data_IF_839257460254
#
_entry.id   IF_839257460254
#
_cell.length_a   1.000
_cell.length_b   1.000
_cell.length_c   1.000
_cell.angle_alpha   90.00
_cell.angle_beta   90.00
_cell.angle_gamma   90.00
#
_symmetry.space_group_name_H-M   'P 1'
#
loop_
_entity.id
_entity.type
_entity.pdbx_description
1 polymer ?
#
# COMPACT_ATOMS: atom_id res chain seq x y z
N UNK A 1 2.33 1.96 -9.43
CA UNK A 1 2.37 1.21 -8.16
C UNK A 1 3.57 1.97 -6.82
N UNK A 2 3.58 2.00 -5.72
CA UNK A 2 4.82 2.51 -4.37
C UNK A 2 4.78 0.75 -3.54
N UNK A 3 6.12 0.54 -3.41
CA UNK A 3 6.17 -0.42 -2.18
C UNK A 3 6.83 0.06 -1.16
N UNK A 4 6.10 0.23 -0.15
CA UNK A 4 7.26 1.14 1.41
C UNK A 4 7.46 -0.25 1.90
N UNK A 5 8.42 -0.71 2.45
CA UNK A 5 9.34 -1.33 3.28
C UNK A 5 9.91 -0.98 3.97
N UNK A 6 10.46 -1.45 5.71
CA UNK A 6 10.82 -0.99 6.70
C UNK A 6 12.80 -0.55 6.47
N UNK A 7 13.64 -0.05 6.61
CA UNK A 7 14.60 0.23 6.18
C UNK A 7 15.58 -1.00 6.22
N UNK A 8 15.47 -1.56 7.18
CA UNK A 8 16.41 -2.92 7.77
C UNK A 8 16.14 -4.18 6.63
N UNK A 9 14.59 -4.13 5.95
CA UNK A 9 14.32 -5.25 5.29
C UNK A 9 13.88 -5.37 4.12
N UNK A 10 14.32 -3.94 3.27
CA UNK A 10 14.53 -3.72 1.91
C UNK A 10 14.60 -4.34 1.64
N UNK A 11 15.45 -5.48 1.26
CA UNK A 11 16.05 -6.52 0.39
C UNK A 11 15.49 -7.98 0.88
N UNK A 12 14.76 -7.83 1.62
CA UNK A 12 13.49 -9.32 1.95
C UNK A 12 13.26 -9.64 1.07
N UNK A 13 12.90 -11.04 1.09
CA UNK A 13 12.05 -11.52 0.35
C UNK A 13 10.12 -11.79 0.92
N UNK A 14 10.52 -11.36 2.11
CA UNK A 14 8.75 -11.59 2.94
C UNK A 14 8.92 -11.26 3.92
N UNK A 15 8.40 -9.78 3.42
CA UNK A 15 8.48 -8.45 4.64
C UNK A 15 7.33 -7.97 5.08
N UNK A 16 7.17 -7.35 5.65
CA UNK A 16 5.55 -6.41 6.43
C UNK A 16 6.24 -5.27 5.22
N UNK A 17 5.07 -5.33 4.42
CA UNK A 17 5.01 -3.74 3.52
C UNK A 17 4.21 -3.25 3.14
N UNK A 18 3.68 -2.00 2.86
CA UNK A 18 2.58 -1.15 2.21
C UNK A 18 2.72 -1.44 0.85
N UNK A 19 2.09 -1.89 -0.19
CA UNK A 19 1.48 -1.39 -1.18
C UNK A 19 0.73 0.12 -1.69
N UNK A 20 0.71 1.00 -2.15
CA UNK A 20 0.19 2.03 -3.10
C UNK A 20 -0.04 2.20 -3.96
N UNK A 21 -0.99 1.63 -4.64
CA UNK A 21 -1.77 2.04 -5.97
C UNK A 21 -2.33 2.74 -6.32
N UNK A 22 -1.73 3.32 -7.32
CA UNK A 22 -2.48 5.11 -7.86
C UNK A 22 -3.62 4.76 -8.69
N UNK A 23 -4.68 5.38 -8.92
CA UNK A 23 -5.51 5.53 -10.29
C UNK A 23 -5.26 6.15 -11.26
N UNK A 24 -5.23 6.48 -12.34
CA UNK A 24 -4.63 6.54 -13.43
C UNK A 24 -4.93 7.96 -13.60
N UNK A 25 -6.33 8.52 -13.34
CA UNK A 25 -6.92 9.47 -14.20
C UNK A 25 -7.36 10.59 -12.88
N UNK A 26 -7.17 10.19 -11.36
CA UNK A 26 -7.67 10.67 -10.37
C UNK A 26 -9.43 10.80 -10.34
N UNK A 27 -9.62 10.03 -11.19
CA UNK A 27 -11.44 9.08 -10.80
C UNK A 27 -11.75 8.47 -10.07
N UNK A 28 -10.99 7.53 -9.63
CA UNK A 28 -10.86 6.64 -8.83
C UNK A 28 -10.06 6.68 -7.59
N UNK A 29 -10.18 5.87 -6.05
CA UNK A 29 -9.61 6.08 -5.57
C UNK A 29 -7.65 5.78 -5.63
N UNK A 30 -6.80 6.01 -5.18
CA UNK A 30 -5.90 5.64 -4.63
C UNK A 30 -5.99 4.87 -3.35
N UNK A 31 -4.87 3.26 -3.40
CA UNK A 31 -5.73 2.70 -2.65
C UNK A 31 -3.91 2.02 -1.70
N UNK A 32 -4.32 1.64 -0.44
CA UNK A 32 -2.95 0.91 0.28
C UNK A 32 -3.72 -0.37 1.01
N UNK A 33 -2.40 -1.46 0.30
CA UNK A 33 -2.63 -2.61 0.91
C UNK A 33 -1.41 -3.03 1.68
N UNK A 34 -1.59 -2.53 2.87
CA UNK A 34 -1.26 -3.52 3.89
C UNK A 34 -0.42 -4.78 4.29
N UNK A 35 0.41 -5.86 4.16
CA UNK A 35 0.68 -6.64 4.04
C UNK A 35 1.58 -8.01 4.05
N UNK A 36 2.16 -8.40 4.02
CA UNK A 36 3.10 -9.27 3.40
C UNK A 36 3.42 -10.06 1.80
N UNK A 37 4.38 -9.66 1.24
CA UNK A 37 4.09 -9.69 -0.22
C UNK A 37 5.81 -10.10 -0.75
N UNK A 38 5.67 -10.76 -1.89
CA UNK A 38 6.55 -11.34 -2.17
C UNK A 38 6.43 -10.84 -3.75
N UNK A 39 8.08 -10.30 -4.27
CA UNK A 39 7.89 -10.18 -5.75
C UNK A 39 7.72 -11.42 -6.59
N UNK A 40 6.93 -11.75 -7.60
CA UNK A 40 7.00 -13.13 -8.45
C UNK A 40 7.23 -13.26 -9.58
N UNK A 41 6.94 -11.48 -10.28
CA UNK A 41 7.83 -11.34 -11.63
C UNK A 41 8.49 -9.84 -11.52
N UNK A 42 9.91 -10.20 -13.07
CA UNK A 42 10.26 -8.80 -12.63
C UNK A 42 9.39 -7.04 -13.40
N UNK A 43 7.76 -7.73 -13.86
CA UNK A 43 6.93 -7.19 -14.08
C UNK A 43 6.35 -6.51 -13.37
N UNK A 44 6.98 -6.16 -11.98
CA UNK A 44 6.42 -5.70 -10.92
C UNK A 44 4.70 -6.60 -10.16
N UNK A 45 4.87 -7.70 -10.96
CA UNK A 45 3.64 -8.49 -9.97
C UNK A 45 3.92 -9.26 -8.39
N UNK A 46 3.30 -9.04 -8.12
CA UNK A 46 3.37 -9.80 -6.39
C UNK A 46 2.23 -10.40 -5.61
N UNK A 47 2.50 -11.31 -5.15
CA UNK A 47 2.10 -12.77 -5.01
C UNK A 47 1.85 -12.43 -3.09
N UNK A 48 1.21 -12.70 -2.06
CA UNK A 48 0.90 -12.62 -0.89
C UNK A 48 -0.12 -12.60 0.25
N UNK A 49 -0.02 -12.26 1.42
CA UNK A 49 -1.52 -11.69 2.05
C UNK A 49 -1.24 -10.76 2.71
N UNK A 50 -2.67 -9.93 2.16
CA UNK A 50 -3.42 -8.87 2.45
C UNK A 50 -3.68 -8.32 4.01
N UNK A 51 -3.63 -7.68 4.70
CA UNK A 51 -4.11 -7.81 6.10
C UNK A 51 -5.10 -6.30 5.82
N UNK A 52 -6.09 -6.55 4.49
CA UNK A 52 -6.99 -5.95 4.43
C UNK A 52 -6.52 -4.44 3.77
N UNK A 53 -7.38 -3.62 3.26
CA UNK A 53 -7.04 -2.71 2.70
C UNK A 53 -7.54 -0.92 2.89
N UNK A 54 -7.25 0.40 2.78
CA UNK A 54 -8.21 1.62 2.49
C UNK A 54 -7.76 1.75 1.50
N UNK A 55 -8.94 2.43 0.72
CA UNK A 55 -8.89 3.37 0.32
C UNK A 55 -9.45 4.36 0.30
N UNK A 56 -9.04 5.55 -0.70
CA UNK A 56 -8.64 7.08 -0.62
C UNK A 56 -9.41 7.74 -1.70
N UNK A 57 -10.24 8.32 -1.88
CA UNK A 57 -10.64 9.06 -3.49
C UNK A 57 -10.21 10.56 -3.19
N UNK A 58 -10.02 10.84 -4.58
CA UNK A 58 -8.76 12.39 -5.11
C UNK A 58 -10.03 13.16 -4.98
N UNK A 59 -11.02 12.91 -3.69
CA UNK A 59 -11.93 13.96 -3.77
C UNK A 59 -12.49 14.90 -2.48
N UNK A 60 -12.89 15.53 -2.21
CA UNK A 60 -13.25 15.75 -1.00
C UNK A 60 -12.14 16.30 0.06
N UNK A 61 -12.37 16.21 1.16
CA UNK A 61 -11.74 16.33 2.35
C UNK A 61 -10.30 15.25 2.35
N UNK A 62 -9.43 15.14 0.61
CA UNK A 62 -8.20 14.15 0.81
C UNK A 62 -6.96 14.34 2.09
N UNK A 63 -6.73 15.75 2.77
CA UNK A 63 -6.04 15.02 3.73
C UNK A 63 -6.13 14.25 4.79
N UNK A 64 -7.47 14.98 5.34
CA UNK A 64 -7.13 14.33 6.52
C UNK A 64 -7.42 12.52 6.30
N UNK A 65 -8.09 11.94 4.99
CA UNK A 65 -8.37 10.72 5.11
C UNK A 65 -7.14 10.12 4.88
N UNK A 66 -6.17 10.82 3.90
CA UNK A 66 -4.74 10.53 3.64
C UNK A 66 -4.11 9.89 4.98
N UNK A 67 -4.28 11.08 5.76
CA UNK A 67 -3.86 10.72 7.39
C UNK A 67 -4.41 9.70 8.03
N UNK A 68 -5.54 9.72 8.38
CA UNK A 68 -6.15 8.92 8.59
C UNK A 68 -6.22 7.29 8.26
N UNK A 69 -6.07 6.88 7.04
CA UNK A 69 -5.56 5.78 6.27
C UNK A 69 -4.67 4.85 6.73
N UNK A 70 -3.50 6.50 7.11
CA UNK A 70 -1.97 6.11 7.20
C UNK A 70 -1.67 5.46 8.78
N UNK A 71 -2.49 6.00 9.32
CA UNK A 71 -2.80 5.89 10.86
C UNK A 71 -3.02 4.29 11.00
N UNK A 72 -4.45 3.90 10.37
CA UNK A 72 -4.95 2.68 10.08
C UNK A 72 -4.04 1.70 9.49
N UNK A 73 -3.45 2.14 8.43
CA UNK A 73 -2.67 0.92 7.74
C UNK A 73 -1.30 0.21 8.79
N UNK A 74 -0.90 1.75 8.95
CA UNK A 74 0.36 1.56 10.16
C UNK A 74 0.20 1.00 11.68
N UNK A 75 -1.18 0.83 12.12
CA UNK A 75 -1.31 -0.11 13.39
C UNK A 75 -1.89 -1.10 12.90
N UNK A 76 -1.75 -1.71 11.63
CA UNK A 76 -2.11 -3.07 11.23
C UNK A 76 -0.98 -4.30 10.99
N UNK A 77 0.35 -3.56 11.45
CA UNK A 77 1.78 -4.33 11.48
C UNK A 77 2.01 -4.15 13.13
#
# INVERSE_FOLDING_TARGET
MLRLRRAGQITGQHVPEIILLNSHDGSSSYQMLPGYFRAICTNGLVCGQSLGEVRVPHWGNVVDRVIEGAYEVGGRF
#
